data_IF_306268255243
#
_entry.id   IF_306268255243
#
_cell.length_a   1.000
_cell.length_b   1.000
_cell.length_c   1.000
_cell.angle_alpha   90.00
_cell.angle_beta   90.00
_cell.angle_gamma   90.00
#
_symmetry.space_group_name_H-M   'P 1'
#
loop_
_entity.id
_entity.type
_entity.pdbx_description
1 polymer ?
#
# COMPACT_ATOMS: atom_id res chain seq x y z
N UNK A 1 31.52 24.67 8.26
CA UNK A 1 29.89 24.15 8.58
C UNK A 1 29.33 24.99 8.90
N UNK A 2 29.20 26.64 9.60
CA UNK A 2 28.37 27.32 9.62
C UNK A 2 27.24 27.42 8.13
N UNK A 3 27.98 27.54 6.79
CA UNK A 3 27.16 27.83 5.55
C UNK A 3 26.11 26.64 4.98
N UNK A 4 27.10 25.30 5.30
CA UNK A 4 25.99 24.34 5.14
C UNK A 4 25.17 24.34 6.36
N UNK A 5 24.80 24.39 7.32
CA UNK A 5 23.99 24.45 8.03
C UNK A 5 22.83 25.75 7.47
N UNK A 6 23.53 26.68 7.30
CA UNK A 6 22.37 27.80 5.93
C UNK A 6 21.40 27.26 5.04
N UNK A 7 22.33 26.45 4.28
CA UNK A 7 21.67 25.68 3.00
C UNK A 7 20.85 25.08 3.57
N UNK A 8 21.18 24.25 4.72
CA UNK A 8 20.18 23.05 5.13
C UNK A 8 18.76 23.75 5.69
N UNK A 9 18.47 24.87 6.28
CA UNK A 9 17.89 25.97 6.51
C UNK A 9 16.54 26.37 5.96
N UNK A 10 17.44 26.63 4.51
CA UNK A 10 16.97 26.95 3.41
C UNK A 10 16.25 25.95 2.63
N UNK A 11 17.04 24.57 2.48
CA UNK A 11 16.09 23.45 1.84
C UNK A 11 14.90 22.92 2.55
N UNK A 12 14.76 23.27 3.70
CA UNK A 12 13.56 22.84 4.71
C UNK A 12 12.65 24.04 4.59
N UNK A 13 12.65 25.12 4.55
CA UNK A 13 12.12 26.03 3.85
C UNK A 13 11.08 25.80 2.53
N UNK A 14 12.52 25.29 1.62
CA UNK A 14 11.74 24.70 0.47
C UNK A 14 10.57 23.63 0.24
N UNK A 15 11.04 22.69 1.41
CA UNK A 15 10.54 21.61 1.58
C UNK A 15 9.16 21.66 1.66
N UNK A 16 9.23 22.95 3.18
CA UNK A 16 7.99 23.58 3.60
C UNK A 16 6.49 23.89 2.20
N UNK A 17 7.17 25.03 1.54
CA UNK A 17 6.51 25.49 0.55
C UNK A 17 6.38 24.37 -0.55
N UNK A 18 6.76 23.14 -0.86
CA UNK A 18 6.60 21.99 -1.61
C UNK A 18 5.23 21.35 -1.34
N UNK A 19 5.39 21.01 0.77
CA UNK A 19 4.18 20.04 0.86
C UNK A 19 3.15 21.27 1.12
N UNK A 20 3.31 22.45 1.36
CA UNK A 20 1.86 23.16 1.43
C UNK A 20 1.58 23.10 0.03
N UNK A 21 1.99 23.71 -1.02
CA UNK A 21 1.66 23.28 -2.52
C UNK A 21 1.01 22.19 -3.13
N UNK A 22 1.22 21.15 -2.24
CA UNK A 22 0.85 19.42 -2.41
C UNK A 22 -0.25 19.01 -1.77
N UNK A 23 -0.29 19.62 -0.90
CA UNK A 23 -1.72 19.43 0.15
C UNK A 23 -3.03 20.65 -0.42
N UNK A 24 -2.98 21.31 -1.09
CA UNK A 24 -3.51 22.44 -1.99
C UNK A 24 -3.95 21.62 -2.58
N UNK A 25 -2.96 21.62 -3.91
CA UNK A 25 -2.90 20.37 -4.55
C UNK A 25 -4.25 19.48 -4.65
N UNK A 26 -3.79 18.63 -4.20
CA UNK A 26 -4.46 17.24 -3.74
C UNK A 26 -5.94 17.41 -3.19
N UNK A 27 -5.98 18.57 -2.02
CA UNK A 27 -7.79 19.01 -2.07
C UNK A 27 -8.49 19.29 -3.27
N UNK A 28 -7.96 20.16 -4.19
CA UNK A 28 -8.56 20.56 -5.21
C UNK A 28 -8.66 19.86 -6.27
N UNK A 29 -7.41 18.64 -6.38
CA UNK A 29 -7.79 17.35 -6.98
C UNK A 29 -9.10 16.23 -6.74
N UNK A 30 -9.22 16.45 -5.33
CA UNK A 30 -10.09 15.34 -4.80
C UNK A 30 -11.57 16.06 -5.24
N UNK A 31 -11.65 17.23 -4.56
CA UNK A 31 -12.75 18.12 -5.07
C UNK A 31 -13.42 18.17 -6.46
N UNK A 32 -12.48 18.01 -7.71
CA UNK A 32 -12.64 17.52 -8.89
C UNK A 32 -13.03 16.20 -9.54
N UNK A 33 -12.13 15.23 -8.69
CA UNK A 33 -12.78 14.18 -8.61
C UNK A 33 -14.07 13.85 -8.22
N UNK A 34 -14.49 14.04 -7.46
CA UNK A 34 -15.81 13.83 -6.95
C UNK A 34 -16.83 14.64 -7.65
N UNK A 35 -16.62 15.46 -8.39
CA UNK A 35 -17.21 16.32 -9.68
C UNK A 35 -17.60 15.62 -10.71
N UNK A 36 -16.28 15.20 -11.01
CA UNK A 36 -16.10 14.11 -12.49
C UNK A 36 -16.73 13.10 -12.25
N UNK A 37 -17.35 12.31 -10.82
CA UNK A 37 -17.83 11.27 -10.33
C UNK A 37 -19.58 11.30 -10.92
N UNK A 38 -19.43 12.87 -10.11
CA UNK A 38 -21.19 13.23 -10.00
C UNK A 38 -21.35 13.52 -12.01
N UNK A 39 -20.53 14.10 -12.86
CA UNK A 39 -21.26 14.28 -14.14
C UNK A 39 -20.81 13.12 -15.15
N UNK A 40 -20.49 12.20 -14.32
CA UNK A 40 -20.17 10.31 -14.91
C UNK A 40 -18.87 10.40 -16.26
N UNK A 41 -18.12 11.82 -16.08
CA UNK A 41 -16.67 12.11 -16.65
C UNK A 41 -15.70 11.13 -16.16
N UNK A 42 -14.99 10.43 -17.57
CA UNK A 42 -13.72 10.25 -16.92
C UNK A 42 -12.75 10.31 -15.83
N UNK A 43 -12.31 9.62 -15.18
CA UNK A 43 -11.17 10.29 -13.80
C UNK A 43 -9.74 10.69 -14.35
N UNK A 44 -9.53 9.86 -15.21
CA UNK A 44 -7.93 9.85 -16.14
C UNK A 44 -8.24 11.23 -17.53
N UNK A 45 -7.79 12.61 -17.68
CA UNK A 45 -7.75 13.59 -18.75
C UNK A 45 -6.36 13.93 -19.23
N UNK A 46 -6.04 12.80 -20.23
CA UNK A 46 -4.59 12.71 -20.53
C UNK A 46 -4.32 14.07 -21.51
N UNK A 47 -5.38 14.85 -21.64
CA UNK A 47 -5.58 16.53 -22.62
C UNK A 47 -4.36 17.18 -21.57
N UNK A 48 -5.16 16.87 -20.77
CA UNK A 48 -4.64 17.97 -19.65
C UNK A 48 -3.48 17.54 -18.60
N UNK A 49 -3.57 16.63 -18.75
CA UNK A 49 -1.97 16.07 -18.37
C UNK A 49 -0.98 16.76 -18.96
N UNK A 50 -1.33 16.31 -20.15
CA UNK A 50 -0.08 16.46 -21.40
C UNK A 50 0.29 18.69 -21.04
N UNK A 51 -0.93 19.02 -21.25
CA UNK A 51 -0.89 20.49 -21.10
C UNK A 51 -0.08 20.86 -19.82
N UNK A 52 -0.23 20.50 -18.66
CA UNK A 52 0.38 20.86 -17.38
C UNK A 52 1.45 20.20 -17.44
N UNK A 53 2.01 19.03 -17.73
CA UNK A 53 3.68 18.52 -18.14
C UNK A 53 4.22 19.88 -19.65
N UNK A 54 4.10 20.22 -20.64
CA UNK A 54 3.70 21.06 -21.26
C UNK A 54 4.61 22.20 -20.69
N UNK A 55 3.76 23.00 -19.79
CA UNK A 55 3.74 24.43 -18.98
C UNK A 55 4.67 24.40 -18.05
N UNK A 56 5.16 22.61 -17.19
CA UNK A 56 5.92 22.72 -16.12
C UNK A 56 7.46 22.62 -16.90
N UNK A 57 7.60 21.96 -17.70
CA UNK A 57 8.77 21.72 -18.58
C UNK A 57 9.20 23.21 -18.84
N UNK A 58 8.38 23.66 -19.74
CA UNK A 58 8.42 25.62 -19.86
C UNK A 58 9.13 26.10 -19.13
N UNK A 59 8.92 26.00 -17.56
CA UNK A 59 9.58 26.70 -16.56
C UNK A 59 10.62 26.03 -15.87
N UNK A 60 11.47 25.04 -16.50
CA UNK A 60 12.19 24.10 -15.82
C UNK A 60 13.48 24.18 -16.93
N UNK A 61 15.00 24.55 -16.12
CA UNK A 61 16.09 24.64 -16.69
C UNK A 61 16.29 23.41 -17.52
N UNK A 62 16.93 23.83 -18.99
CA UNK A 62 17.17 22.05 -19.20
C UNK A 62 17.95 21.13 -18.71
N UNK A 63 18.62 21.10 -17.70
CA UNK A 63 19.02 20.41 -17.05
C UNK A 63 18.01 19.53 -15.86
N UNK A 64 16.99 20.32 -15.14
CA UNK A 64 16.45 19.57 -14.39
C UNK A 64 14.66 19.25 -14.86
N UNK A 65 14.49 19.00 -16.56
CA UNK A 65 13.84 18.88 -17.42
C UNK A 65 13.20 17.20 -17.01
N UNK A 66 13.70 16.68 -17.12
CA UNK A 66 13.72 14.96 -16.99
C UNK A 66 13.41 14.57 -14.85
N UNK A 67 13.86 15.27 -14.10
CA UNK A 67 13.71 15.41 -13.40
C UNK A 67 12.26 15.94 -12.21
N UNK A 68 12.02 17.34 -12.87
CA UNK A 68 10.73 17.68 -13.17
C UNK A 68 9.48 16.90 -13.46
N UNK A 69 9.75 16.55 -14.54
CA UNK A 69 8.95 15.15 -15.38
C UNK A 69 8.78 13.99 -14.35
N UNK A 70 9.48 13.58 -13.95
CA UNK A 70 9.12 12.54 -13.06
C UNK A 70 8.73 12.80 -11.57
N UNK A 71 8.84 13.82 -10.73
CA UNK A 71 8.03 14.49 -10.01
C UNK A 71 6.99 14.45 -10.50
N UNK A 72 6.35 15.25 -11.47
CA UNK A 72 5.14 14.88 -12.30
C UNK A 72 4.28 13.43 -11.92
N UNK A 73 4.48 12.86 -12.63
CA UNK A 73 4.62 11.68 -12.77
C UNK A 73 3.99 11.20 -11.12
N UNK A 74 4.85 11.43 -10.62
CA UNK A 74 4.35 10.29 -8.93
C UNK A 74 3.39 11.73 -8.78
N UNK A 75 3.03 12.92 -8.76
CA UNK A 75 1.90 14.11 -8.66
C UNK A 75 0.84 13.42 -8.71
N UNK A 76 1.09 12.91 -10.28
CA UNK A 76 -0.28 12.86 -11.05
C UNK A 76 -0.73 10.91 -10.62
N UNK A 77 -0.06 10.41 -10.80
CA UNK A 77 -0.17 9.31 -10.01
C UNK A 77 -1.12 8.87 -8.89
N UNK A 78 -0.48 10.08 -7.55
CA UNK A 78 -1.42 10.04 -5.95
C UNK A 78 -2.62 10.89 -6.47
N UNK A 79 -2.68 11.89 -7.49
CA UNK A 79 -3.83 12.57 -7.57
C UNK A 79 -5.26 11.64 -8.49
N UNK A 80 -4.49 10.15 -9.09
CA UNK A 80 -5.66 9.46 -9.74
C UNK A 80 -6.31 8.41 -8.59
N UNK A 81 -6.04 8.07 -7.80
CA UNK A 81 -6.26 7.02 -7.12
C UNK A 81 -5.37 5.76 -7.40
N UNK A 82 -4.82 5.32 -7.04
CA UNK A 82 -4.49 3.87 -6.98
C UNK A 82 -4.85 2.46 -7.14
N UNK A 83 -4.74 1.66 -7.64
CA UNK A 83 -5.00 0.07 -7.72
C UNK A 83 -3.67 -0.24 -7.06
N UNK A 84 -3.80 -0.73 -5.66
CA UNK A 84 -2.77 -1.43 -4.94
C UNK A 84 -3.10 -2.76 -5.07
N UNK A 85 -1.79 -3.34 -5.49
CA UNK A 85 -1.48 -4.56 -5.89
C UNK A 85 -0.88 -5.77 -4.95
N UNK A 86 -1.54 -6.38 -3.53
CA UNK A 86 -1.03 -7.06 -2.68
C UNK A 86 -1.11 -8.50 -2.66
N UNK A 87 0.00 -9.11 -2.50
CA UNK A 87 0.40 -10.22 -2.06
C UNK A 87 -0.22 -11.01 -0.71
N UNK A 88 -0.88 -11.79 -0.46
CA UNK A 88 -1.36 -12.30 1.01
C UNK A 88 -1.61 -13.64 1.34
N UNK A 89 -0.77 -14.45 2.22
CA UNK A 89 -0.47 -15.86 2.76
C UNK A 89 -1.58 -16.32 3.66
N UNK A 90 -1.94 -17.85 3.07
CA UNK A 90 -2.86 -18.69 3.76
C UNK A 90 -1.65 -19.42 4.59
N UNK A 91 -1.64 -19.02 5.82
CA UNK A 91 -0.64 -20.18 6.68
C UNK A 91 -1.34 -21.31 7.58
N UNK A 92 -1.92 -22.52 7.18
CA UNK A 92 -2.88 -23.22 8.47
C UNK A 92 -1.17 -24.14 8.95
N UNK A 93 -1.52 -24.33 10.28
CA UNK A 93 -0.97 -25.38 11.28
C UNK A 93 -1.88 -25.69 12.13
N UNK A 94 -2.09 -26.94 12.53
CA UNK A 94 -2.74 -27.73 13.25
C UNK A 94 -4.65 -26.77 13.67
N UNK A 95 -4.85 -26.73 12.35
CA UNK A 95 -5.79 -26.50 12.56
C UNK A 95 -6.42 -24.87 12.76
N UNK A 96 -5.09 -24.43 13.43
CA UNK A 96 -5.44 -22.76 13.08
C UNK A 96 -4.62 -22.17 12.14
N UNK A 97 -5.49 -20.89 11.79
CA UNK A 97 -4.44 -20.32 10.57
C UNK A 97 -4.13 -18.79 11.03
N UNK A 98 -3.03 -18.12 10.53
CA UNK A 98 -2.04 -17.27 11.21
C UNK A 98 -2.67 -15.79 10.33
N UNK A 99 -2.78 -15.02 11.43
CA UNK A 99 -3.55 -13.54 11.27
C UNK A 99 -3.07 -13.16 11.78
N UNK A 100 -2.79 -11.33 11.48
CA UNK A 100 -1.88 -10.26 12.15
C UNK A 100 -3.15 -8.95 11.99
N UNK A 101 -2.59 -8.44 12.86
CA UNK A 101 -3.58 -7.10 13.39
C UNK A 101 -2.74 -5.90 13.75
N UNK A 102 -3.07 -4.73 13.53
CA UNK A 102 -2.92 -3.43 14.40
C UNK A 102 -2.86 -3.64 16.18
N UNK A 103 -1.77 -3.46 16.90
CA UNK A 103 -2.12 -3.48 18.38
C UNK A 103 -3.64 -3.00 18.77
N UNK A 104 -4.41 -3.34 19.88
CA UNK A 104 -5.37 -3.19 20.53
C UNK A 104 -6.62 -4.08 19.44
N UNK A 105 -7.71 -3.04 20.12
CA UNK A 105 -9.17 -4.20 19.08
C UNK A 105 -9.30 -3.71 17.77
N UNK A 106 -8.50 -4.31 16.97
CA UNK A 106 -8.50 -4.29 15.53
C UNK A 106 -8.94 -5.01 14.97
N UNK A 107 -9.45 -5.35 13.29
CA UNK A 107 -9.39 -6.19 12.53
C UNK A 107 -8.04 -6.80 12.23
N UNK A 108 -8.45 -8.24 11.53
CA UNK A 108 -7.77 -8.96 11.43
C UNK A 108 -7.24 -9.02 9.54
N UNK A 109 -6.00 -9.20 9.34
CA UNK A 109 -5.49 -9.45 8.22
C UNK A 109 -4.78 -10.60 7.87
N UNK A 110 -4.95 -11.25 6.83
CA UNK A 110 -3.85 -11.98 6.41
C UNK A 110 -2.39 -11.69 6.34
N UNK A 111 -1.36 -12.10 6.87
CA UNK A 111 0.16 -12.00 6.59
C UNK A 111 0.25 -11.47 5.47
N UNK A 112 1.25 -10.42 5.16
CA UNK A 112 1.59 -10.19 3.74
C UNK A 112 1.47 -8.44 3.20
N UNK A 113 1.51 -8.13 2.38
CA UNK A 113 1.77 -6.38 2.19
C UNK A 113 1.86 -6.15 0.39
N UNK A 114 2.34 -4.97 0.26
CA UNK A 114 2.51 -4.50 -1.56
C UNK A 114 3.42 -5.64 -2.22
N UNK A 115 2.88 -5.74 -3.43
CA UNK A 115 3.95 -6.36 -4.41
C UNK A 115 4.44 -4.69 -5.04
N UNK A 116 5.91 -4.87 -4.92
CA UNK A 116 6.61 -3.83 -5.51
C UNK A 116 6.67 -3.69 -6.96
N UNK A 117 7.59 -2.93 -7.52
CA UNK A 117 7.69 -2.77 -8.59
C UNK A 117 8.70 -3.74 -8.84
N UNK A 118 8.54 -4.90 -10.09
CA UNK A 118 10.01 -5.74 -10.22
C UNK A 118 10.34 -6.75 -9.65
N UNK A 119 9.33 -7.67 -8.51
CA UNK A 119 9.10 -8.44 -8.01
C UNK A 119 7.62 -8.98 -8.31
N UNK A 120 7.41 -10.79 -8.49
CA UNK A 120 6.40 -10.91 -8.18
C UNK A 120 5.62 -11.43 -7.08
N UNK A 121 4.03 -11.27 -7.23
CA UNK A 121 3.26 -11.65 -5.95
C UNK A 121 3.75 -12.61 -4.93
N UNK A 122 4.88 -14.10 -5.35
CA UNK A 122 5.05 -14.77 -3.78
C UNK A 122 6.11 -13.91 -3.78
N UNK A 123 7.15 -13.30 -4.28
CA UNK A 123 8.59 -13.06 -3.78
C UNK A 123 8.31 -12.01 -3.05
N UNK A 124 6.98 -11.02 -3.35
CA UNK A 124 6.41 -10.44 -2.32
C UNK A 124 5.96 -11.08 -0.91
N UNK A 125 5.05 -11.40 -1.28
CA UNK A 125 4.52 -12.41 0.38
C UNK A 125 5.72 -13.06 1.07
N UNK A 126 6.70 -13.60 0.46
CA UNK A 126 8.32 -14.02 1.39
C UNK A 126 8.87 -12.88 1.69
N UNK A 127 8.98 -11.63 1.01
CA UNK A 127 9.78 -10.65 1.58
C UNK A 127 9.05 -10.15 2.68
N UNK A 128 7.79 -9.81 2.75
CA UNK A 128 6.54 -9.15 3.79
C UNK A 128 6.65 -9.88 4.89
N UNK A 129 6.45 -11.07 5.03
CA UNK A 129 6.65 -12.33 5.91
C UNK A 129 8.15 -12.23 6.57
N UNK A 130 8.53 -12.33 6.05
CA UNK A 130 10.18 -12.20 6.42
C UNK A 130 10.60 -10.65 6.98
N UNK A 131 10.25 -10.17 6.51
CA UNK A 131 10.06 -8.58 7.22
C UNK A 131 9.67 -8.14 8.77
N UNK A 132 7.95 -8.76 8.37
CA UNK A 132 7.16 -8.41 9.25
C UNK A 132 7.39 -9.25 10.82
N UNK A 133 8.00 -10.66 10.29
CA UNK A 133 8.18 -12.00 11.33
C UNK A 133 9.67 -12.15 11.75
N UNK A 134 10.34 -11.85 10.56
CA UNK A 134 11.77 -12.70 10.70
C UNK A 134 11.85 -13.92 10.48
N UNK A 135 10.94 -14.82 10.20
CA UNK A 135 10.45 -15.89 9.59
C UNK A 135 11.10 -16.05 8.17
N UNK A 136 11.63 -17.03 7.97
CA UNK A 136 11.72 -17.83 6.35
C UNK A 136 10.42 -18.55 6.15
N UNK A 137 10.28 -18.22 5.07
CA UNK A 137 8.61 -19.20 4.48
C UNK A 137 9.28 -19.27 2.81
N UNK A 138 7.65 -19.83 2.40
CA UNK A 138 8.08 -20.00 0.87
C UNK A 138 6.20 -19.77 0.65
N UNK A 139 6.00 -19.37 -0.63
CA UNK A 139 4.79 -19.15 -1.39
C UNK A 139 4.68 -20.12 -2.39
N UNK A 140 3.60 -20.84 -1.53
CA UNK A 140 2.90 -22.04 -2.43
C UNK A 140 2.24 -21.56 -3.39
N UNK A 141 0.90 -22.93 -3.50
CA UNK A 141 -0.05 -22.49 -4.76
C UNK A 141 -0.69 -21.24 -4.67
N UNK A 142 -1.39 -20.69 -6.06
CA UNK A 142 -2.08 -19.77 -5.36
C UNK A 142 -3.48 -19.65 -5.54
N UNK A 143 -4.08 -19.39 -5.02
CA UNK A 143 -5.62 -19.59 -4.36
C UNK A 143 -6.69 -19.17 -4.67
N UNK A 144 -5.97 -17.92 -4.85
CA UNK A 144 -7.28 -17.00 -5.91
C UNK A 144 -7.36 -15.12 -5.85
N UNK A 145 -7.92 -14.92 -6.02
CA UNK A 145 -7.81 -12.88 -6.41
C UNK A 145 -9.09 -12.57 -5.09
N UNK A 146 -9.47 -11.78 -4.57
CA UNK A 146 -9.67 -11.01 -3.80
C UNK A 146 -9.86 -9.47 -3.92
N UNK A 147 -10.90 -8.99 -4.47
CA UNK A 147 -10.91 -7.02 -4.69
C UNK A 147 -11.43 -6.55 -3.89
N UNK A 148 -10.91 -5.41 -3.20
CA UNK A 148 -11.19 -4.83 -1.93
C UNK A 148 -11.38 -3.03 -2.20
N UNK A 149 -12.02 -2.86 -1.49
CA UNK A 149 -12.27 -1.02 -1.51
C UNK A 149 -12.82 -0.70 -0.42
N UNK A 150 -12.37 0.41 -0.07
CA UNK A 150 -12.60 0.64 1.56
C UNK A 150 -12.11 2.57 1.43
N UNK A 151 -12.31 3.51 2.46
CA UNK A 151 -12.00 4.54 2.65
C UNK A 151 -11.64 5.18 3.91
N UNK A 152 -10.04 5.24 3.85
CA UNK A 152 -9.02 5.59 4.73
C UNK A 152 -8.82 6.95 4.86
N UNK A 153 -8.68 7.31 5.38
CA UNK A 153 -8.25 9.35 5.58
C UNK A 153 -9.00 9.92 5.03
N UNK A 154 -10.47 9.45 4.39
CA UNK A 154 -11.42 10.34 3.38
C UNK A 154 -11.30 9.96 1.83
N UNK A 155 -10.06 8.88 1.90
CA UNK A 155 -9.46 9.01 0.47
C UNK A 155 -10.40 7.23 0.15
N UNK A 156 -10.51 6.92 -1.00
CA UNK A 156 -11.00 5.58 -1.51
C UNK A 156 -9.66 4.93 -1.95
N UNK A 157 -9.47 3.98 -1.31
CA UNK A 157 -8.40 2.98 -1.98
C UNK A 157 -9.13 1.71 -2.44
N UNK A 158 -8.26 0.72 -3.45
CA UNK A 158 -8.89 -0.04 -4.24
C UNK A 158 -7.51 -1.13 -4.35
N UNK A 159 -7.96 -2.57 -3.75
CA UNK A 159 -6.70 -3.44 -3.68
C UNK A 159 -7.32 -4.38 -4.48
N UNK A 160 -6.30 -5.24 -5.25
CA UNK A 160 -6.53 -6.45 -5.65
C UNK A 160 -5.52 -7.25 -4.49
N UNK A 161 -5.98 -8.12 -4.11
CA UNK A 161 -5.39 -9.20 -3.34
C UNK A 161 -4.98 -10.84 -3.85
N UNK A 162 -3.59 -10.68 -3.99
CA UNK A 162 -3.58 -12.38 -5.07
C UNK A 162 -3.30 -13.05 -3.53
N UNK A 163 -4.03 -13.75 -3.32
CA UNK A 163 -3.80 -15.23 -2.41
C UNK A 163 -3.07 -16.07 -2.27
N UNK A 164 -2.02 -16.72 -1.98
CA UNK A 164 -1.18 -17.95 -2.27
C UNK A 164 -1.54 -18.37 -0.69
N UNK A 165 -0.96 -19.87 -0.61
CA UNK A 165 -0.60 -21.06 0.70
C UNK A 165 0.45 -20.48 0.86
N UNK A 166 0.78 -20.22 2.39
CA UNK A 166 1.88 -19.71 2.93
C UNK A 166 2.28 -21.01 3.85
N UNK A 167 3.72 -21.38 3.32
CA UNK A 167 4.46 -22.61 4.31
C UNK A 167 5.71 -21.46 5.37
N UNK A 168 5.42 -21.59 6.09
CA UNK A 168 6.59 -21.15 7.61
C UNK A 168 7.63 -22.68 7.48
N UNK A 169 8.89 -21.53 7.67
CA UNK A 169 9.54 -23.29 7.52
C UNK A 169 10.40 -23.50 9.08
N UNK A 170 10.21 -22.39 9.76
CA UNK A 170 10.48 -22.10 11.03
C UNK A 170 9.58 -23.08 12.25
N UNK A 171 10.24 -23.87 13.12
CA UNK A 171 9.82 -24.38 13.94
C UNK A 171 8.76 -23.30 14.70
N UNK A 172 7.12 -24.01 14.50
CA UNK A 172 6.16 -23.28 15.42
C UNK A 172 6.53 -23.02 16.51
N UNK A 173 6.68 -22.06 17.11
CA UNK A 173 6.63 -21.46 18.49
C UNK A 173 5.15 -21.08 18.64
N UNK A 174 4.63 -21.07 19.56
CA UNK A 174 3.07 -20.24 19.75
C UNK A 174 3.05 -19.39 19.77
N UNK A 175 3.85 -18.10 19.58
CA UNK A 175 3.77 -17.05 19.48
C UNK A 175 5.15 -16.86 18.33
N UNK A 176 4.43 -15.77 17.10
CA UNK A 176 5.63 -15.18 16.75
C UNK A 176 5.65 -13.84 16.96
N UNK A 177 6.43 -13.50 16.68
CA UNK A 177 6.74 -12.26 17.23
C UNK A 177 6.85 -11.30 16.26
N UNK A 178 6.35 -9.64 15.90
CA UNK A 178 6.60 -9.00 15.43
C UNK A 178 8.00 -8.28 15.45
N UNK A 179 8.44 -7.79 14.05
CA UNK A 179 9.35 -7.07 14.42
C UNK A 179 9.11 -5.62 13.82
N UNK A 180 7.81 -5.21 14.20
CA UNK A 180 7.16 -4.17 14.11
C UNK A 180 6.32 -3.85 15.02
N UNK A 181 6.62 -2.70 15.72
CA UNK A 181 6.38 -1.84 16.94
C UNK A 181 4.30 -2.12 17.13
N UNK A 182 3.87 -1.84 16.20
CA UNK A 182 2.45 -1.60 15.70
C UNK A 182 1.79 -2.42 15.73
N UNK A 183 2.37 -3.66 15.16
CA UNK A 183 1.70 -5.02 13.91
C UNK A 183 1.95 -5.81 15.40
N UNK A 184 1.03 -7.22 15.35
CA UNK A 184 1.20 -8.34 16.37
C UNK A 184 0.20 -9.39 15.65
N UNK A 185 0.69 -10.49 15.62
CA UNK A 185 0.40 -12.33 15.28
C UNK A 185 -0.19 -12.85 16.14
N UNK A 186 -1.69 -13.06 15.61
CA UNK A 186 -2.58 -14.06 15.68
C UNK A 186 -2.95 -15.55 15.29
N UNK A 187 -2.65 -16.83 16.30
CA UNK A 187 -3.33 -17.91 15.56
C UNK A 187 -4.64 -18.07 15.95
N UNK A 188 -5.27 -17.60 15.13
CA UNK A 188 -7.29 -18.09 14.98
C UNK A 188 -7.35 -19.65 14.50
N UNK A 189 -8.43 -20.28 15.03
CA UNK A 189 -8.52 -21.15 14.76
C UNK A 189 -9.87 -21.67 13.46
N UNK A 190 -9.32 -22.38 12.73
CA UNK A 190 -10.09 -22.09 11.47
C UNK A 190 -11.29 -22.56 11.26
N UNK A 191 -12.28 -23.58 12.80
CA UNK A 191 -13.35 -23.53 13.05
C UNK A 191 -13.90 -22.74 13.52
N UNK A 192 -13.52 -21.52 14.11
CA UNK A 192 -13.95 -20.50 14.33
C UNK A 192 -13.67 -19.21 13.63
N UNK A 193 -13.01 -19.30 12.19
CA UNK A 193 -13.18 -18.21 11.36
C UNK A 193 -14.06 -17.32 11.19
N UNK A 194 -15.32 -17.50 11.00
CA UNK A 194 -16.53 -16.96 11.03
C UNK A 194 -16.50 -15.45 12.07
N UNK A 195 -16.11 -15.82 13.43
CA UNK A 195 -16.20 -14.90 14.42
C UNK A 195 -14.62 -13.88 14.06
N UNK A 196 -13.83 -14.28 13.35
CA UNK A 196 -12.83 -13.07 13.00
C UNK A 196 -13.10 -12.22 12.25
N UNK A 197 -12.95 -11.24 12.83
CA UNK A 197 -12.95 -9.68 12.19
C UNK A 197 -11.89 -9.65 11.34
N UNK A 198 -11.49 -10.78 10.09
CA UNK A 198 -10.91 -11.05 9.10
C UNK A 198 -11.59 -9.58 7.65
N UNK A 199 -10.32 -9.15 7.65
CA UNK A 199 -10.56 -7.88 6.47
C UNK A 199 -9.21 -8.07 5.30
N UNK A 200 -10.48 -8.01 3.89
CA UNK A 200 -11.38 -8.27 3.58
C UNK A 200 -12.51 -9.90 3.42
N UNK A 201 -13.31 -9.27 4.23
CA UNK A 201 -13.95 -10.49 4.66
C UNK A 201 -14.30 -12.06 3.83
N UNK A 202 -14.17 -11.73 2.61
CA UNK A 202 -13.86 -12.32 1.30
C UNK A 202 -13.06 -13.45 1.25
N UNK A 203 -11.77 -13.30 1.98
CA UNK A 203 -10.33 -14.25 2.27
C UNK A 203 -10.92 -15.08 3.00
N UNK A 204 -12.03 -15.08 3.97
CA UNK A 204 -12.31 -16.36 4.75
C UNK A 204 -12.73 -17.80 3.69
N UNK A 205 -13.08 -17.64 2.44
CA UNK A 205 -13.28 -18.63 1.97
C UNK A 205 -12.21 -19.28 0.88
N UNK A 206 -10.87 -18.96 1.44
CA UNK A 206 -9.84 -19.05 1.30
C UNK A 206 -8.79 -20.49 2.30
N UNK A 207 -9.76 -19.76 3.67
CA UNK A 207 -9.30 -20.36 5.35
C UNK A 207 -10.04 -22.02 5.33
N UNK A 208 -11.75 -21.64 4.86
CA UNK A 208 -12.21 -22.75 4.87
C UNK A 208 -11.82 -24.52 4.00
#
# INVERSE_FOLDING_TARGET
MQRVEELRKRIDAADDTIVAALKARFKLTREMRALKAELKLPAKDEAREREIYSRVIAMSAPDERDTIYGVYEKIFSGSRGIIEAVARGVAIVEGKVLLCKSKGDKPTYLPGGHIEFGETGREALVREVKEETGLDSTAGDFLGVVENSFIQGGEKHCEINLIYRLNLLSPLSSLISSQEDWLEFVWWDVADIDNARLLPEAMKEYIK
#
